data_IF_155341660099
#
_entry.id   IF_155341660099
#
_cell.length_a   1.000
_cell.length_b   1.000
_cell.length_c   1.000
_cell.angle_alpha   90.00
_cell.angle_beta   90.00
_cell.angle_gamma   90.00
#
_symmetry.space_group_name_H-M   'P 1'
#
loop_
_entity.id
_entity.type
_entity.pdbx_description
1 polymer ?
#
# COMPACT_ATOMS: atom_id res chain seq x y z
N UNK A 1 -7.62 4.26 -7.57
CA UNK A 1 -8.62 5.33 -7.83
C UNK A 1 -8.06 6.34 -6.52
N UNK A 2 -8.75 7.47 -6.65
CA UNK A 2 -8.91 8.47 -5.45
C UNK A 2 -9.65 7.95 -4.55
N UNK A 3 -9.87 8.17 -3.24
CA UNK A 3 -10.61 8.18 -1.91
C UNK A 3 -10.55 9.63 -2.08
N UNK A 4 -12.08 9.78 -1.90
CA UNK A 4 -13.29 11.07 -1.08
C UNK A 4 -13.10 10.53 0.10
N UNK A 5 -12.25 11.81 0.72
CA UNK A 5 -13.05 12.17 2.33
C UNK A 5 -14.13 13.21 2.16
N UNK A 6 -15.43 12.58 2.52
CA UNK A 6 -16.41 13.90 3.04
C UNK A 6 -16.24 14.81 3.83
N UNK A 7 -16.41 16.09 3.35
CA UNK A 7 -16.65 17.06 3.53
C UNK A 7 -17.04 17.92 5.51
N UNK A 8 -15.89 18.33 6.05
CA UNK A 8 -15.83 18.37 7.45
C UNK A 8 -16.07 20.05 7.67
N UNK A 9 -17.49 20.50 8.19
CA UNK A 9 -18.44 22.01 8.28
C UNK A 9 -19.74 22.06 8.19
N UNK A 10 -19.88 22.80 7.81
CA UNK A 10 -21.63 23.00 7.59
C UNK A 10 -21.69 22.79 5.60
N UNK A 11 -23.01 22.56 5.39
CA UNK A 11 -23.29 22.33 3.78
C UNK A 11 -24.09 23.63 3.76
N UNK A 12 -23.97 24.56 4.15
CA UNK A 12 -24.64 25.54 3.65
C UNK A 12 -23.33 26.50 2.69
N UNK A 13 -24.42 27.42 1.58
CA UNK A 13 -24.56 27.71 0.29
C UNK A 13 -24.04 26.56 -0.83
N UNK A 14 -23.08 27.13 -1.62
CA UNK A 14 -23.40 25.92 -2.93
C UNK A 14 -21.85 24.61 -2.72
N UNK A 15 -22.21 23.63 -3.48
CA UNK A 15 -21.66 22.80 -3.27
C UNK A 15 -20.38 22.94 -4.67
N UNK A 16 -19.26 23.10 -4.01
CA UNK A 16 -18.26 22.92 -4.90
C UNK A 16 -17.29 22.25 -5.18
N UNK A 17 -16.62 21.59 -6.44
CA UNK A 17 -15.38 20.33 -6.15
C UNK A 17 -14.58 20.71 -7.63
N UNK A 18 -13.26 20.87 -6.89
CA UNK A 18 -12.16 21.16 -8.29
C UNK A 18 -12.22 19.89 -9.10
N UNK A 19 -12.63 18.72 -9.48
CA UNK A 19 -12.13 17.60 -9.64
C UNK A 19 -11.18 17.49 -10.00
N UNK A 20 -10.88 16.30 -10.59
CA UNK A 20 -9.55 15.16 -10.48
C UNK A 20 -8.88 15.77 -11.83
N UNK A 21 -8.84 16.62 -12.28
CA UNK A 21 -8.64 16.53 -13.89
C UNK A 21 -6.36 17.32 -13.36
N UNK A 22 -6.18 17.18 -12.39
CA UNK A 22 -4.94 17.41 -11.37
C UNK A 22 -3.96 16.12 -10.74
N UNK A 23 -2.37 16.68 -10.97
CA UNK A 23 -2.05 15.92 -10.73
C UNK A 23 -0.92 15.57 -9.40
N UNK A 24 -1.18 17.34 -8.46
CA UNK A 24 -0.58 18.19 -7.25
C UNK A 24 -0.82 19.55 -7.47
N UNK A 25 -0.93 20.16 -6.15
CA UNK A 25 -1.29 21.40 -5.78
C UNK A 25 0.39 22.04 -5.22
N UNK A 26 0.21 23.71 -6.32
CA UNK A 26 1.74 23.98 -6.47
C UNK A 26 1.75 25.28 -4.73
N UNK A 27 0.29 25.52 -5.17
CA UNK A 27 -0.09 27.22 -3.80
C UNK A 27 -1.17 26.85 -3.67
N UNK A 28 -1.61 27.39 -2.57
CA UNK A 28 -2.66 27.52 -1.11
C UNK A 28 -2.67 28.91 -1.24
N UNK A 29 -4.10 29.32 -1.12
CA UNK A 29 -4.66 30.78 -0.82
C UNK A 29 -5.71 30.42 -0.12
N UNK A 30 -5.75 30.98 1.16
CA UNK A 30 -6.50 31.73 2.07
C UNK A 30 -6.72 32.78 2.19
N UNK A 31 -8.05 32.86 3.34
CA UNK A 31 -8.36 34.35 3.22
C UNK A 31 -9.41 34.51 4.59
N UNK A 32 -8.63 35.26 5.62
CA UNK A 32 -9.73 35.05 6.60
C UNK A 32 -10.48 36.65 7.18
N UNK A 33 -11.35 36.43 7.39
CA UNK A 33 -12.37 37.54 7.71
C UNK A 33 -12.84 37.96 9.23
N UNK A 34 -13.94 38.75 9.13
CA UNK A 34 -14.60 38.82 10.89
C UNK A 34 -14.77 37.47 11.05
N UNK A 35 -15.53 36.64 10.40
CA UNK A 35 -16.41 35.50 10.04
C UNK A 35 -16.27 33.89 10.35
N UNK A 36 -14.61 34.09 10.06
CA UNK A 36 -13.87 32.47 9.76
C UNK A 36 -13.13 32.96 8.45
N UNK A 37 -12.91 31.81 7.82
CA UNK A 37 -12.60 31.90 6.31
C UNK A 37 -13.31 32.38 5.20
N UNK A 38 -13.37 33.09 5.05
CA UNK A 38 -13.83 33.71 3.69
C UNK A 38 -13.51 33.02 2.39
N UNK A 39 -12.70 32.66 1.52
CA UNK A 39 -12.37 32.05 0.83
C UNK A 39 -10.88 30.68 0.75
N UNK A 40 -11.14 29.59 -0.10
CA UNK A 40 -9.68 29.13 -0.22
C UNK A 40 -9.41 29.24 -1.75
N UNK A 41 -8.58 28.96 -2.08
CA UNK A 41 -8.14 28.81 -3.55
C UNK A 41 -7.00 28.11 -4.04
N UNK A 42 -6.96 26.63 -4.71
CA UNK A 42 -5.62 26.14 -4.85
C UNK A 42 -5.31 26.45 -6.48
N UNK A 43 -4.05 26.16 -6.95
CA UNK A 43 -3.44 26.72 -7.75
C UNK A 43 -3.08 24.86 -8.02
N UNK A 44 -3.26 24.10 -8.84
CA UNK A 44 -3.01 22.85 -9.28
C UNK A 44 -1.83 22.68 -10.44
N UNK A 45 -1.16 21.54 -10.08
CA UNK A 45 -0.25 21.18 -11.73
C UNK A 45 -0.85 19.80 -12.38
N UNK A 46 -0.61 19.59 -13.61
CA UNK A 46 -0.42 18.50 -13.96
C UNK A 46 1.12 18.11 -14.65
N UNK A 47 1.18 16.95 -14.15
CA UNK A 47 2.65 16.50 -15.12
C UNK A 47 2.52 15.82 -16.34
N UNK A 48 2.90 16.49 -17.27
CA UNK A 48 3.18 15.82 -18.69
C UNK A 48 4.50 15.38 -19.00
N UNK A 49 4.81 13.87 -18.81
CA UNK A 49 6.02 12.86 -19.11
C UNK A 49 7.19 13.83 -17.83
N UNK A 50 6.96 13.80 -16.71
CA UNK A 50 7.56 14.22 -15.50
C UNK A 50 7.70 15.61 -15.64
N UNK A 51 7.40 16.60 -16.44
CA UNK A 51 7.64 17.95 -16.79
C UNK A 51 6.18 18.75 -16.28
N UNK A 52 6.47 19.67 -14.82
CA UNK A 52 5.60 20.43 -14.62
C UNK A 52 4.92 20.94 -15.34
N UNK A 53 3.85 20.91 -15.88
CA UNK A 53 2.93 22.23 -17.10
C UNK A 53 2.54 23.21 -16.13
N UNK A 54 2.15 24.38 -16.76
CA UNK A 54 1.91 25.74 -16.23
C UNK A 54 1.06 25.43 -14.90
N UNK A 55 0.85 26.18 -13.88
CA UNK A 55 0.25 26.30 -12.78
C UNK A 55 -1.16 26.67 -13.23
N UNK A 56 -2.56 25.73 -12.76
CA UNK A 56 -3.54 26.27 -13.76
C UNK A 56 -4.39 27.22 -12.16
N UNK A 57 -4.42 28.30 -12.57
CA UNK A 57 -4.82 28.98 -11.40
C UNK A 57 -6.21 28.59 -10.66
N UNK A 58 -6.43 28.10 -9.75
CA UNK A 58 -7.86 27.32 -9.23
C UNK A 58 -8.76 28.21 -8.83
N UNK A 59 -10.00 28.02 -8.87
CA UNK A 59 -11.22 29.07 -8.09
C UNK A 59 -11.41 29.02 -7.43
N UNK A 60 -12.30 30.27 -6.94
CA UNK A 60 -12.03 30.90 -5.64
C UNK A 60 -13.19 30.21 -5.31
N UNK A 61 -13.70 29.52 -3.90
CA UNK A 61 -14.01 28.91 -3.01
C UNK A 61 -14.88 29.66 -1.76
N UNK A 62 -15.73 30.73 -2.01
CA UNK A 62 -16.21 31.92 -1.16
C UNK A 62 -16.29 33.16 -1.56
N UNK A 63 -16.15 34.10 -0.67
CA UNK A 63 -16.50 35.50 -1.32
C UNK A 63 -15.28 36.59 -0.71
N UNK A 64 -13.94 37.33 -1.93
CA UNK A 64 -12.95 38.06 -1.01
C UNK A 64 -14.02 38.79 -0.43
N UNK A 65 -13.39 39.73 0.58
CA UNK A 65 -14.12 40.64 1.11
C UNK A 65 -12.41 41.14 1.38
N UNK A 66 -12.99 42.13 2.69
CA UNK A 66 -11.95 43.06 3.99
C UNK A 66 -11.71 41.88 4.79
N UNK A 67 -10.34 41.78 4.76
CA UNK A 67 -9.42 40.59 5.69
C UNK A 67 -8.19 40.33 5.13
N UNK A 68 -7.74 39.32 5.66
CA UNK A 68 -6.19 38.83 5.70
C UNK A 68 -6.14 37.81 4.32
N UNK A 69 -5.05 37.78 3.33
CA UNK A 69 -5.26 36.40 2.94
C UNK A 69 -3.43 35.92 3.23
N UNK A 70 -3.26 34.79 3.55
CA UNK A 70 -1.85 34.39 3.47
C UNK A 70 -1.83 32.84 2.77
N UNK A 71 -1.09 32.90 1.95
CA UNK A 71 -0.65 31.65 0.64
C UNK A 71 1.10 30.91 1.46
N UNK A 72 0.00 29.33 1.13
CA UNK A 72 1.01 28.65 1.00
C UNK A 72 1.55 27.77 0.32
N UNK A 73 2.87 27.92 -0.47
CA UNK A 73 3.60 27.93 -1.25
C UNK A 73 4.06 26.10 -1.40
N UNK A 74 4.13 25.13 -2.19
CA UNK A 74 4.34 23.96 -1.93
C UNK A 74 5.00 23.52 -3.74
N UNK A 75 6.63 22.69 -3.60
CA UNK A 75 7.31 22.39 -4.58
C UNK A 75 6.70 21.27 -5.20
N UNK A 76 5.56 21.68 -6.31
CA UNK A 76 5.36 20.40 -6.76
C UNK A 76 5.86 19.01 -7.49
N UNK A 77 7.18 19.54 -7.35
CA UNK A 77 8.12 18.51 -7.79
C UNK A 77 8.38 16.87 -6.60
N UNK A 78 8.38 17.75 -5.65
CA UNK A 78 9.14 17.14 -4.42
C UNK A 78 8.09 16.78 -2.84
N UNK A 79 7.28 17.71 -3.13
CA UNK A 79 6.52 18.39 -2.15
C UNK A 79 5.00 18.07 -2.29
N UNK A 80 4.18 17.47 -1.47
CA UNK A 80 2.67 16.98 -1.77
C UNK A 80 1.97 17.02 0.17
N UNK A 81 0.56 17.48 -0.36
CA UNK A 81 -0.17 17.67 1.04
C UNK A 81 -0.53 16.66 1.79
N UNK A 82 -0.19 15.94 2.88
CA UNK A 82 -0.23 14.98 3.38
C UNK A 82 -1.61 14.91 4.73
N UNK A 83 -1.95 16.35 4.87
CA UNK A 83 -3.19 16.36 5.86
C UNK A 83 -3.31 18.01 5.81
N UNK A 84 -4.81 18.34 6.38
CA UNK A 84 -5.18 18.96 7.15
C UNK A 84 -5.74 19.26 8.21
N UNK A 85 -5.49 20.42 8.73
CA UNK A 85 -5.86 20.44 10.16
C UNK A 85 -6.80 21.19 10.32
N UNK A 86 -8.06 21.75 10.47
CA UNK A 86 -8.89 22.55 11.12
C UNK A 86 -10.11 22.52 11.82
N UNK A 87 -10.33 23.95 12.15
CA UNK A 87 -11.59 24.35 12.96
C UNK A 87 -12.33 24.99 12.30
N UNK A 88 -14.17 24.61 12.48
CA UNK A 88 -15.22 25.07 12.39
C UNK A 88 -16.41 25.73 12.97
N UNK A 89 -16.87 26.32 13.00
CA UNK A 89 -17.95 26.96 14.35
C UNK A 89 -18.94 25.99 14.01
N UNK A 90 -19.73 25.26 14.94
CA UNK A 90 -20.35 24.23 15.00
C UNK A 90 -21.91 24.53 14.71
N UNK A 91 -22.53 25.96 15.14
CA UNK A 91 -23.73 26.86 15.02
C UNK A 91 -24.00 26.91 13.83
N UNK A 92 -22.50 27.64 12.88
CA UNK A 92 -23.05 28.33 11.35
C UNK A 92 -22.21 27.60 10.51
N UNK A 93 -21.23 26.26 10.79
CA UNK A 93 -20.77 25.85 9.70
C UNK A 93 -20.10 26.55 9.28
N UNK A 94 -19.05 27.45 9.61
CA UNK A 94 -18.41 28.05 8.78
C UNK A 94 -16.60 27.79 9.04
N UNK A 95 -16.19 27.39 8.57
CA UNK A 95 -14.49 27.22 8.73
C UNK A 95 -14.23 28.41 9.64
N UNK A 96 -13.14 28.30 10.54
CA UNK A 96 -13.15 28.85 11.58
C UNK A 96 -10.99 29.29 11.06
N UNK A 97 -10.60 28.26 10.88
CA UNK A 97 -9.00 28.29 10.49
C UNK A 97 -8.74 26.64 10.01
N UNK A 98 -7.40 26.71 9.52
CA UNK A 98 -6.74 25.96 8.76
C UNK A 98 -5.60 25.65 8.66
N UNK A 99 -4.71 24.32 8.64
CA UNK A 99 -3.30 24.25 8.94
C UNK A 99 -3.10 23.16 8.07
N UNK A 100 -2.09 22.96 6.72
CA UNK A 100 -1.38 22.43 6.15
C UNK A 100 -0.07 21.91 5.93
N UNK A 101 -0.04 20.23 6.44
CA UNK A 101 0.88 19.79 6.23
C UNK A 101 1.19 19.13 5.45
N UNK A 102 2.69 19.22 4.63
CA UNK A 102 2.84 18.62 3.83
C UNK A 102 4.05 17.19 4.18
N UNK A 103 4.50 16.74 3.40
CA UNK A 103 5.73 15.24 3.60
C UNK A 103 7.05 16.09 4.22
N UNK A 104 7.04 17.31 3.66
CA UNK A 104 8.37 18.48 3.83
C UNK A 104 8.16 19.07 5.24
N UNK A 105 7.00 20.44 5.03
CA UNK A 105 6.97 20.93 6.40
C UNK A 105 5.41 21.15 6.97
N UNK A 106 5.33 22.49 7.55
CA UNK A 106 3.98 22.63 8.11
C UNK A 106 3.56 24.45 8.17
N UNK A 107 2.34 24.24 7.66
CA UNK A 107 2.09 25.93 7.59
C UNK A 107 1.54 26.19 8.88
N UNK A 108 1.53 27.51 9.31
CA UNK A 108 1.07 28.33 10.15
C UNK A 108 -0.44 28.00 10.40
N UNK A 109 -1.12 28.14 11.61
CA UNK A 109 -2.63 28.08 11.68
C UNK A 109 -3.01 29.67 10.79
N UNK A 110 -3.97 29.36 9.85
CA UNK A 110 -4.59 30.26 9.44
C UNK A 110 -5.99 30.69 9.46
N UNK A 111 -6.92 31.96 10.07
CA UNK A 111 -7.59 32.21 10.71
C UNK A 111 -7.78 31.96 12.16
N UNK A 112 -8.81 31.58 12.76
CA UNK A 112 -9.25 31.61 14.37
C UNK A 112 -9.32 30.35 14.81
N UNK A 113 -8.57 29.86 15.58
CA UNK A 113 -8.73 28.29 16.48
C UNK A 113 -9.18 28.01 17.81
N UNK A 114 -9.65 29.11 18.12
CA UNK A 114 -9.88 29.39 19.55
C UNK A 114 -11.27 28.98 20.27
N UNK A 115 -12.15 29.39 19.38
CA UNK A 115 -13.78 28.60 19.46
C UNK A 115 -13.85 27.56 18.55
N UNK A 116 -13.47 26.82 17.75
CA UNK A 116 -14.00 25.50 16.72
C UNK A 116 -14.32 24.07 17.17
N UNK A 117 -14.69 23.40 16.62
CA UNK A 117 -14.56 22.06 16.20
C UNK A 117 -13.67 21.84 15.53
N UNK A 118 -12.58 21.25 16.24
CA UNK A 118 -11.22 20.35 15.40
C UNK A 118 -11.78 19.32 14.15
N UNK A 119 -11.27 19.54 13.28
CA UNK A 119 -10.95 18.24 12.61
C UNK A 119 -9.85 18.20 12.05
N UNK A 120 -9.56 17.27 11.20
CA UNK A 120 -8.62 16.49 10.27
C UNK A 120 -8.61 16.13 9.00
N UNK A 121 -8.49 16.32 8.19
CA UNK A 121 -8.24 15.42 6.72
C UNK A 121 -7.17 14.90 6.71
N UNK A 122 -6.97 13.58 6.40
CA UNK A 122 -6.04 13.12 6.76
C UNK A 122 -6.35 11.23 6.28
N UNK A 123 -5.74 10.93 5.32
CA UNK A 123 -5.57 9.30 5.06
C UNK A 123 -4.33 8.59 4.93
N UNK A 124 -4.12 7.65 5.97
CA UNK A 124 -2.50 7.42 6.26
C UNK A 124 -1.86 6.59 4.82
N UNK A 125 -0.91 7.02 3.75
CA UNK A 125 -0.22 6.61 3.45
C UNK A 125 -0.57 7.69 1.89
N UNK A 126 -1.56 8.39 1.91
CA UNK A 126 -1.76 9.01 0.88
C UNK A 126 -1.39 10.32 0.79
N UNK A 127 -1.79 10.68 -0.37
CA UNK A 127 -1.61 12.58 -0.44
C UNK A 127 -3.21 13.38 -0.93
N UNK A 128 -3.16 14.65 -0.60
CA UNK A 128 -4.42 15.12 -0.82
C UNK A 128 -3.77 15.41 -2.47
N UNK A 129 -4.52 15.10 -3.50
CA UNK A 129 -4.78 16.04 -4.60
C UNK A 129 -5.60 16.71 -5.47
N UNK A 130 -7.02 17.08 -4.28
CA UNK A 130 -7.88 17.91 -5.06
C UNK A 130 -9.06 17.87 -3.53
N UNK A 131 -9.41 18.92 -3.59
CA UNK A 131 -10.46 19.19 -2.64
C UNK A 131 -12.08 19.55 -3.06
N UNK A 132 -12.58 19.27 -2.32
CA UNK A 132 -14.49 19.79 -2.37
C UNK A 132 -15.05 20.75 -1.43
N UNK A 133 -16.20 20.82 -1.51
CA UNK A 133 -16.76 21.35 -0.49
C UNK A 133 -18.36 21.95 -0.45
N UNK A 134 -18.08 22.87 0.53
CA UNK A 134 -19.66 23.96 0.07
C UNK A 134 -18.84 24.92 0.82
N UNK A 135 -19.33 26.34 -0.29
CA UNK A 135 -19.29 27.42 0.17
C UNK A 135 -20.20 28.80 -0.42
N UNK A 136 -20.19 29.90 0.43
CA UNK A 136 -21.07 31.04 0.00
C UNK A 136 -20.73 32.22 -0.33
N UNK A 137 -20.65 32.81 1.26
CA UNK A 137 -20.04 34.21 1.51
C UNK A 137 -18.67 33.91 2.21
N UNK A 138 -19.13 32.64 3.05
CA UNK A 138 -17.51 32.01 3.76
C UNK A 138 -17.47 30.66 3.18
N UNK A 139 -16.12 30.20 3.32
CA UNK A 139 -15.77 28.43 3.60
C UNK A 139 -16.78 28.30 4.65
N UNK A 140 -18.06 27.52 4.16
CA UNK A 140 -18.62 26.35 4.68
C UNK A 140 -18.13 25.34 5.14
N UNK A 141 -17.53 24.52 4.19
CA UNK A 141 -16.65 23.24 4.40
C UNK A 141 -15.99 22.58 3.82
N UNK A 142 -14.61 21.72 3.89
CA UNK A 142 -13.93 21.46 3.31
C UNK A 142 -13.73 19.40 3.40
N UNK A 143 -13.92 19.17 2.04
CA UNK A 143 -13.15 17.70 2.12
C UNK A 143 -12.02 17.75 0.91
N UNK A 144 -11.85 16.47 1.15
CA UNK A 144 -10.31 16.29 0.31
C UNK A 144 -10.42 14.81 -0.49
N UNK A 145 -9.53 14.90 -1.57
CA UNK A 145 -9.48 13.51 -2.49
C UNK A 145 -8.12 13.28 -2.44
N UNK A 146 -8.01 11.54 -1.63
CA UNK A 146 -6.96 11.08 -1.54
C UNK A 146 -6.52 10.12 -2.66
N UNK A 147 -5.18 10.20 -3.05
CA UNK A 147 -4.28 9.73 -4.02
C UNK A 147 -3.12 8.59 -3.30
N UNK A 148 -2.59 7.22 -3.27
CA UNK A 148 -1.67 7.04 -3.29
C UNK A 148 -0.03 8.18 -3.13
N UNK A 149 0.54 8.40 -2.18
CA UNK A 149 1.34 9.73 -2.11
C UNK A 149 2.94 9.56 -3.68
N UNK A 150 2.93 10.79 -4.62
CA UNK A 150 3.90 9.95 -5.28
C UNK A 150 5.18 9.71 -5.18
N UNK A 151 5.86 8.97 -5.59
CA UNK A 151 7.50 8.37 -5.30
C UNK A 151 8.30 9.70 -5.11
N UNK A 152 9.14 9.39 -4.14
CA UNK A 152 9.89 10.92 -3.94
C UNK A 152 11.44 10.29 -5.15
N UNK A 153 11.75 11.17 -5.92
CA UNK A 153 12.74 10.98 -6.44
C UNK A 153 13.96 11.48 -6.30
N UNK A 154 15.43 10.61 -5.77
CA UNK A 154 16.58 11.43 -5.69
C UNK A 154 17.18 11.32 -6.90
N UNK A 155 17.92 12.26 -7.05
CA UNK A 155 18.89 12.96 -8.42
C UNK A 155 20.14 12.32 -7.76
N UNK A 156 20.21 11.58 -9.33
CA UNK A 156 21.55 10.65 -9.51
C UNK A 156 22.54 11.39 -8.90
N UNK A 157 23.14 10.35 -8.13
CA UNK A 157 25.33 10.67 -7.96
C UNK A 157 26.10 10.27 -8.48
N UNK A 158 27.12 11.02 -8.37
CA UNK A 158 28.23 9.83 -9.35
C UNK A 158 28.77 11.07 -10.64
N UNK A 159 29.58 10.42 -11.82
CA UNK A 159 29.44 11.01 -12.92
C UNK A 159 28.48 11.00 -14.20
N UNK A 160 29.31 12.24 -15.00
CA UNK A 160 28.38 12.37 -16.14
C UNK A 160 28.57 11.40 -17.49
N UNK A 161 29.40 10.64 -17.41
CA UNK A 161 30.04 9.94 -18.54
C UNK A 161 29.40 8.99 -19.33
N UNK A 162 28.36 8.53 -18.62
CA UNK A 162 27.73 6.84 -19.46
C UNK A 162 26.58 7.18 -19.56
N UNK A 163 25.86 6.15 -20.46
CA UNK A 163 24.35 5.93 -20.50
C UNK A 163 23.23 6.03 -19.93
N UNK A 164 22.61 7.20 -19.86
CA UNK A 164 21.43 6.98 -18.81
C UNK A 164 20.44 6.07 -19.18
N UNK A 165 19.55 5.77 -17.52
CA UNK A 165 19.12 4.51 -17.56
C UNK A 165 18.33 4.87 -16.40
N UNK A 166 16.28 4.56 -16.55
CA UNK A 166 15.82 4.93 -15.01
C UNK A 166 14.72 3.53 -15.34
N UNK A 167 14.68 3.32 -14.38
CA UNK A 167 13.40 1.58 -14.39
C UNK A 167 12.46 2.38 -13.78
N UNK A 168 11.85 3.74 -13.62
CA UNK A 168 11.07 4.29 -13.26
C UNK A 168 10.55 3.69 -11.62
N UNK A 169 9.25 4.22 -11.20
CA UNK A 169 8.59 4.13 -10.32
C UNK A 169 7.68 3.32 -10.04
N UNK A 170 7.42 2.18 -10.83
CA UNK A 170 6.00 1.26 -11.49
C UNK A 170 6.54 0.01 -10.23
N UNK A 171 7.30 0.00 -9.83
CA UNK A 171 7.46 -1.20 -8.93
C UNK A 171 6.68 -0.88 -7.54
N UNK A 172 6.66 -2.17 -6.69
CA UNK A 172 6.10 -2.38 -5.53
C UNK A 172 7.35 -2.38 -4.61
N UNK A 173 8.39 -2.39 -4.96
CA UNK A 173 9.48 -2.56 -3.80
C UNK A 173 10.75 -3.35 -4.56
N UNK A 174 12.20 -3.81 -3.77
CA UNK A 174 12.69 -3.95 -4.29
C UNK A 174 13.24 -5.82 -3.22
N UNK A 175 13.10 -6.76 -4.05
CA UNK A 175 13.25 -8.20 -3.65
C UNK A 175 14.84 -8.82 -3.50
N UNK A 176 15.67 -8.18 -4.46
CA UNK A 176 16.77 -8.18 -4.02
C UNK A 176 17.70 -7.34 -5.04
N UNK A 177 18.85 -7.03 -4.81
CA UNK A 177 20.05 -6.20 -4.95
C UNK A 177 21.00 -7.46 -5.33
N UNK A 178 21.78 -7.37 -6.54
CA UNK A 178 23.09 -7.97 -6.53
C UNK A 178 24.13 -7.25 -7.21
N UNK A 179 25.56 -7.14 -7.76
CA UNK A 179 26.41 -6.11 -7.67
C UNK A 179 27.86 -7.30 -8.34
N UNK A 180 28.72 -6.53 -9.59
CA UNK A 180 29.45 -7.21 -9.40
C UNK A 180 30.52 -6.36 -9.64
N UNK A 181 31.81 -6.47 -8.63
CA UNK A 181 32.47 -5.90 -8.04
C UNK A 181 34.30 -6.50 -8.62
N UNK A 182 35.24 -4.97 -8.89
CA UNK A 182 36.09 -5.75 -9.01
C UNK A 182 37.21 -4.80 -7.46
N UNK A 183 38.25 -5.01 -7.80
CA UNK A 183 39.02 -4.13 -6.51
C UNK A 183 38.81 -2.68 -6.18
N UNK A 184 38.08 -1.79 -7.13
CA UNK A 184 37.92 -0.83 -7.56
C UNK A 184 36.67 -0.14 -7.79
N UNK A 185 35.99 -0.70 -8.20
CA UNK A 185 34.58 -0.19 -8.52
C UNK A 185 33.56 -1.41 -8.90
N UNK A 186 32.20 -0.60 -8.97
CA UNK A 186 31.03 -1.46 -8.97
C UNK A 186 31.23 -1.65 -9.99
N UNK A 187 31.11 -2.32 -10.87
CA UNK A 187 30.89 -2.84 -12.21
C UNK A 187 29.80 -2.95 -13.27
N UNK A 188 29.20 -3.61 -12.21
CA UNK A 188 27.29 -4.00 -12.61
C UNK A 188 26.54 -3.92 -11.18
N UNK A 189 25.59 -3.45 -11.20
CA UNK A 189 24.19 -3.58 -10.60
C UNK A 189 22.80 -4.51 -10.88
N UNK A 190 22.66 -5.46 -10.20
CA UNK A 190 21.14 -6.41 -10.95
C UNK A 190 20.42 -5.96 -9.95
N UNK A 191 19.15 -5.95 -10.37
CA UNK A 191 17.78 -5.45 -9.34
C UNK A 191 16.77 -6.42 -9.38
N UNK A 192 16.62 -7.43 -8.62
CA UNK A 192 15.19 -7.77 -8.82
C UNK A 192 14.22 -6.74 -7.92
N UNK A 193 13.02 -6.38 -8.91
CA UNK A 193 12.04 -5.42 -8.46
C UNK A 193 10.75 -6.41 -8.40
N UNK A 194 9.72 -6.25 -7.47
CA UNK A 194 8.27 -6.80 -7.44
C UNK A 194 7.88 -5.92 -8.37
N UNK A 195 6.88 -6.48 -9.13
CA UNK A 195 5.45 -5.92 -9.73
C UNK A 195 4.49 -6.79 -9.49
N UNK A 196 3.74 -6.21 -8.68
CA UNK A 196 2.17 -6.78 -9.10
C UNK A 196 2.59 -8.19 -8.32
N UNK A 197 3.33 -8.79 -7.03
CA UNK A 197 4.00 -10.21 -6.99
C UNK A 197 4.93 -10.87 -8.02
N UNK A 198 5.44 -10.21 -9.14
CA UNK A 198 5.78 -10.75 -9.89
C UNK A 198 7.36 -10.05 -9.98
N UNK A 199 8.05 -11.45 -10.33
CA UNK A 199 9.79 -10.95 -10.62
C UNK A 199 10.29 -10.10 -11.88
N UNK A 200 10.72 -9.04 -11.78
CA UNK A 200 11.57 -8.36 -13.05
C UNK A 200 13.07 -7.83 -12.89
N UNK A 201 13.57 -7.96 -13.43
CA UNK A 201 14.90 -7.66 -13.37
C UNK A 201 15.56 -6.90 -14.47
N UNK A 202 16.08 -6.08 -13.66
CA UNK A 202 17.24 -5.16 -14.27
C UNK A 202 18.21 -5.35 -13.99
N UNK A 203 20.01 -4.84 -15.15
CA UNK A 203 20.82 -5.04 -14.74
C UNK A 203 21.71 -3.96 -15.62
N UNK A 204 22.65 -3.09 -15.17
CA UNK A 204 23.56 -2.41 -15.59
C UNK A 204 25.14 -2.52 -15.28
N UNK A 205 25.56 -1.64 -16.79
CA UNK A 205 27.09 -2.14 -16.35
C UNK A 205 27.83 -3.64 -16.91
N UNK A 206 28.67 -4.17 -16.74
CA UNK A 206 29.46 -5.24 -16.91
C UNK A 206 29.82 -6.16 -15.85
N UNK A 207 28.95 -7.67 -16.57
CA UNK A 207 28.83 -8.51 -15.37
C UNK A 207 30.61 -9.23 -15.51
N UNK A 208 31.79 -8.29 -14.65
CA UNK A 208 32.65 -8.74 -14.06
C UNK A 208 33.58 -8.50 -12.86
N UNK A 209 34.15 -9.67 -12.56
CA UNK A 209 34.33 -9.57 -10.84
C UNK A 209 33.83 -10.64 -9.76
N UNK A 210 34.16 -10.26 -8.40
CA UNK A 210 33.37 -11.11 -7.77
C UNK A 210 31.92 -10.64 -7.41
N UNK A 211 31.39 -11.92 -7.71
CA UNK A 211 29.53 -11.20 -7.43
C UNK A 211 29.16 -11.43 -5.80
N UNK A 212 28.23 -10.02 -5.52
CA UNK A 212 27.51 -10.25 -4.23
C UNK A 212 26.33 -9.94 -4.33
N UNK A 213 25.70 -9.99 -3.04
CA UNK A 213 24.43 -9.91 -3.20
C UNK A 213 23.67 -9.33 -2.02
N UNK A 214 22.22 -8.85 -2.05
CA UNK A 214 21.50 -8.41 -1.25
C UNK A 214 20.22 -8.80 -0.88
N UNK A 215 19.86 -10.30 -0.33
CA UNK A 215 18.35 -10.62 -0.61
C UNK A 215 17.66 -10.23 0.78
N UNK A 216 16.34 -9.53 0.37
CA UNK A 216 15.22 -8.91 1.23
C UNK A 216 14.40 -9.77 1.16
N UNK A 217 13.96 -10.12 2.82
CA UNK A 217 12.61 -10.79 3.49
C UNK A 217 11.71 -10.25 2.74
N UNK A 218 11.18 -10.15 1.64
CA UNK A 218 10.28 -9.42 1.21
C UNK A 218 8.78 -10.03 1.09
N UNK A 219 7.77 -9.71 1.41
CA UNK A 219 7.43 -8.29 1.73
C UNK A 219 7.27 -7.61 2.80
N UNK A 220 7.99 -8.52 3.90
CA UNK A 220 8.33 -8.30 5.17
C UNK A 220 9.62 -7.41 5.68
N UNK A 221 10.19 -7.10 4.67
CA UNK A 221 11.70 -6.62 4.70
C UNK A 221 11.84 -5.68 3.78
N UNK A 222 12.08 -4.18 3.86
CA UNK A 222 12.57 -3.53 2.25
C UNK A 222 13.46 -2.25 2.74
N UNK A 223 14.16 -2.33 1.73
CA UNK A 223 15.02 -0.68 2.15
C UNK A 223 14.59 0.63 2.19
N UNK A 224 14.95 1.44 3.60
CA UNK A 224 14.42 2.68 3.69
C UNK A 224 15.46 3.11 3.38
N UNK A 225 16.86 3.17 3.50
CA UNK A 225 17.74 4.10 3.18
C UNK A 225 19.01 3.41 2.66
N UNK A 226 19.57 4.48 1.86
CA UNK A 226 20.80 3.97 0.87
C UNK A 226 21.87 4.75 1.28
N UNK A 227 22.88 4.40 1.39
CA UNK A 227 24.18 5.41 1.61
C UNK A 227 25.18 5.11 0.68
N UNK A 228 26.29 6.00 -0.31
CA UNK A 228 26.91 5.42 -1.21
C UNK A 228 28.31 6.79 -0.83
N UNK A 229 29.01 6.05 -1.53
CA UNK A 229 30.28 6.99 -1.83
C UNK A 229 30.47 6.85 -3.19
N UNK A 230 31.51 8.10 -3.54
CA UNK A 230 32.28 8.17 -4.98
C UNK A 230 32.98 9.27 -5.12
N UNK A 231 33.79 9.19 -6.37
CA UNK A 231 34.84 10.04 -6.37
C UNK A 231 35.05 11.30 -5.99
N UNK A 232 36.17 12.25 -5.73
CA UNK A 232 36.24 13.34 -5.79
C UNK A 232 37.25 13.96 -6.72
N UNK A 233 36.80 13.71 -8.25
CA UNK A 233 37.48 13.88 -9.24
C UNK A 233 37.17 15.56 -10.00
N UNK A 234 38.40 16.17 -10.41
CA UNK A 234 38.47 17.23 -11.19
C UNK A 234 36.95 17.19 -12.44
N UNK A 235 37.56 16.22 -13.19
CA UNK A 235 36.76 15.61 -14.49
C UNK A 235 35.55 14.89 -13.78
N UNK A 236 34.06 15.63 -13.90
CA UNK A 236 33.09 14.97 -13.37
C UNK A 236 33.27 13.37 -14.49
N UNK A 237 33.06 13.56 -15.67
CA UNK A 237 33.05 12.75 -16.66
C UNK A 237 33.75 10.92 -16.24
N UNK A 238 34.72 11.47 -15.11
CA UNK A 238 35.43 10.31 -14.44
C UNK A 238 35.31 9.99 -12.80
N UNK A 239 34.30 10.11 -12.34
CA UNK A 239 33.35 10.25 -11.23
C UNK A 239 32.90 9.58 -11.60
N UNK A 240 32.69 7.97 -10.39
CA UNK A 240 32.26 6.82 -10.44
C UNK A 240 31.63 6.59 -9.09
N UNK A 241 30.13 5.84 -8.85
CA UNK A 241 30.17 5.04 -8.10
C UNK A 241 30.85 4.28 -7.14
N UNK A 242 31.16 4.29 -6.46
CA UNK A 242 32.22 3.43 -5.47
C UNK A 242 32.09 2.53 -4.55
N UNK A 243 31.25 3.19 -3.53
CA UNK A 243 30.59 2.05 -2.73
C UNK A 243 28.59 2.17 -2.67
N UNK A 244 28.27 1.39 -2.09
CA UNK A 244 27.10 1.54 -1.67
C UNK A 244 26.20 0.54 -0.23
N UNK A 245 25.76 0.63 0.61
CA UNK A 245 24.88 0.41 1.47
C UNK A 245 23.49 0.38 1.98
N UNK A 246 22.82 -0.25 2.36
CA UNK A 246 21.66 -0.39 2.75
C UNK A 246 21.17 -0.39 4.11
N UNK A 247 19.95 0.05 4.28
CA UNK A 247 19.08 -0.50 5.86
C UNK A 247 18.00 -0.29 5.37
N UNK A 248 17.23 -1.56 6.19
CA UNK A 248 16.24 -1.78 6.06
C UNK A 248 15.10 -1.49 7.03
N UNK A 249 13.91 -1.70 6.78
CA UNK A 249 13.09 -1.76 7.92
C UNK A 249 12.93 -2.75 8.97
N UNK A 250 13.55 -3.76 8.83
CA UNK A 250 13.55 -4.67 10.16
C UNK A 250 15.14 -3.92 11.16
N UNK A 251 15.88 -3.04 10.41
CA UNK A 251 16.90 -2.39 11.34
C UNK A 251 17.74 -3.19 11.00
N UNK A 252 17.98 -4.46 9.94
CA UNK A 252 19.36 -4.66 9.39
C UNK A 252 19.53 -3.93 8.61
N UNK A 253 21.21 -3.87 8.65
CA UNK A 253 22.32 -2.95 7.83
C UNK A 253 23.04 -3.86 6.75
N UNK A 254 23.17 -3.82 5.45
CA UNK A 254 24.01 -4.35 4.66
C UNK A 254 25.59 -4.67 4.41
N UNK A 255 26.49 -5.37 4.45
CA UNK A 255 27.69 -5.10 4.31
C UNK A 255 27.60 -3.89 3.17
N UNK A 256 28.85 -3.29 3.07
CA UNK A 256 29.39 -2.32 2.20
C UNK A 256 29.42 -2.82 1.02
N UNK A 257 28.86 -2.46 -0.28
CA UNK A 257 29.60 -3.18 -1.65
C UNK A 257 30.06 -2.45 -2.00
N UNK A 258 31.38 -3.19 -2.43
CA UNK A 258 32.66 -1.99 -3.61
C UNK A 258 33.51 -1.60 -2.02
N UNK A 259 34.36 -0.26 -2.83
CA UNK A 259 35.35 0.33 -2.21
C UNK A 259 34.55 1.95 -1.77
N UNK A 260 34.94 2.00 -0.52
CA UNK A 260 35.01 3.63 0.14
C UNK A 260 35.88 5.01 0.02
N UNK A 261 34.91 5.32 -1.06
CA UNK A 261 35.13 7.05 -1.28
C UNK A 261 35.46 8.17 -0.42
N UNK A 262 35.30 8.95 -0.85
CA UNK A 262 35.65 10.13 -0.38
C UNK A 262 34.61 11.14 -0.17
N UNK A 263 33.51 11.56 -1.19
CA UNK A 263 32.32 11.99 -1.04
C UNK A 263 31.25 10.68 -0.89
N UNK A 264 30.39 11.22 0.04
CA UNK A 264 29.40 10.14 0.37
C UNK A 264 27.94 11.25 0.09
N UNK A 265 27.10 10.11 -0.20
CA UNK A 265 25.78 10.32 -0.23
C UNK A 265 24.83 9.55 0.31
N UNK A 266 23.46 10.33 0.41
CA UNK A 266 22.44 9.38 1.49
C UNK A 266 21.28 9.92 0.95
N UNK A 267 20.15 8.46 0.24
CA UNK A 267 18.71 8.73 -0.07
C UNK A 267 17.96 8.08 1.12
N UNK A 268 16.73 9.11 1.82
CA UNK A 268 16.13 8.80 2.86
C UNK A 268 14.71 9.32 2.75
N UNK A 269 13.81 8.90 2.69
CA UNK A 269 12.44 9.58 2.76
C UNK A 269 11.69 9.09 3.62
N UNK A 270 11.66 9.56 4.90
CA UNK A 270 11.07 9.24 6.22
C UNK A 270 10.45 8.18 6.28
N UNK A 271 11.24 6.98 6.00
CA UNK A 271 10.99 5.20 6.54
C UNK A 271 10.08 4.60 4.98
N UNK A 272 9.95 5.60 3.76
CA UNK A 272 9.56 5.17 3.07
C UNK A 272 10.92 3.85 2.32
N UNK A 273 9.60 2.90 1.03
CA UNK A 273 10.59 2.13 0.96
C UNK A 273 11.31 2.73 -0.80
N UNK A 274 12.72 1.69 -0.80
CA UNK A 274 13.06 2.35 -2.29
C UNK A 274 12.52 1.05 -3.08
N UNK A 275 11.59 1.84 -4.36
CA UNK A 275 10.92 0.70 -4.89
C UNK A 275 11.92 0.92 -6.67
N UNK A 276 12.45 1.78 -6.67
CA UNK A 276 13.30 2.06 -7.94
C UNK A 276 14.62 2.75 -8.12
N UNK A 277 15.17 2.49 -9.38
CA UNK A 277 16.58 3.07 -9.63
C UNK A 277 16.71 3.65 -10.66
N UNK A 278 17.61 4.66 -10.94
CA UNK A 278 18.05 5.42 -11.94
C UNK A 278 19.55 5.62 -12.08
N UNK A 279 20.03 5.77 -13.11
CA UNK A 279 21.31 5.87 -12.59
C UNK A 279 22.03 6.37 -14.37
N UNK A 280 23.78 6.11 -14.40
CA UNK A 280 24.45 6.05 -15.74
C UNK A 280 25.37 5.00 -15.27
N UNK A 281 25.53 4.25 -16.53
CA UNK A 281 26.36 2.67 -16.58
C UNK A 281 26.82 2.49 -18.03
N UNK A 282 28.38 2.41 -18.13
CA UNK A 282 28.35 1.76 -19.49
C UNK A 282 29.41 0.19 -19.14
N UNK A 283 30.69 0.29 -18.75
CA UNK A 283 31.53 -0.37 -18.20
C UNK A 283 31.78 -0.61 -16.83
N UNK A 284 31.08 0.35 -16.45
CA UNK A 284 31.09 0.26 -14.41
C UNK A 284 29.90 1.17 -14.47
N UNK A 285 29.53 1.47 -13.03
CA UNK A 285 28.30 2.45 -12.61
C UNK A 285 28.83 3.54 -12.08
N UNK A 286 28.62 4.65 -13.62
CA UNK A 286 28.78 5.75 -12.87
C UNK A 286 28.59 7.14 -11.74
N UNK A 287 27.07 6.40 -11.61
CA UNK A 287 26.04 7.58 -11.07
C UNK A 287 24.95 6.60 -10.89
N UNK A 288 24.46 6.46 -9.96
CA UNK A 288 22.84 6.38 -9.10
C UNK A 288 21.91 7.20 -8.34
N UNK A 289 20.50 7.10 -8.56
CA UNK A 289 19.70 7.80 -7.90
C UNK A 289 18.90 6.75 -7.99
N UNK A 290 17.55 7.01 -6.66
CA UNK A 290 16.53 6.12 -6.54
C UNK A 290 15.13 6.85 -6.15
N UNK A 291 14.27 5.89 -6.62
CA UNK A 291 13.05 6.15 -6.33
C UNK A 291 12.84 5.88 -4.78
N UNK A 292 11.97 6.71 -3.88
CA UNK A 292 11.48 6.08 -2.96
C UNK A 292 10.05 6.32 -2.90
N UNK A 293 9.00 5.62 -2.09
CA UNK A 293 7.52 5.23 -2.06
C UNK A 293 6.94 5.10 -0.72
N UNK A 294 5.92 5.33 -0.30
CA UNK A 294 5.93 4.72 0.85
C UNK A 294 5.20 3.72 0.65
N UNK A 295 5.77 2.40 1.28
CA UNK A 295 5.81 1.13 1.17
C UNK A 295 3.72 0.93 1.26
N UNK A 296 3.17 0.62 0.79
CA UNK A 296 1.73 0.00 0.78
C UNK A 296 2.36 -1.30 1.29
N UNK A 297 2.56 -2.02 1.91
CA UNK A 297 2.24 -3.55 1.89
C UNK A 297 1.41 -3.80 1.57
N UNK A 298 2.29 -4.85 0.27
CA UNK A 298 1.23 -5.94 -0.28
C UNK A 298 0.49 -6.52 0.18
N UNK A 299 -1.04 -6.55 0.61
CA UNK A 299 -1.40 -6.68 1.49
C UNK A 299 -1.40 -8.01 2.42
N UNK A 300 -1.08 -8.21 3.72
CA UNK A 300 -0.67 -9.53 3.99
C UNK A 300 -1.81 -9.98 4.83
N UNK A 301 -2.07 -11.25 4.28
CA UNK A 301 -2.95 -12.32 4.78
C UNK A 301 -3.23 -12.38 6.44
N UNK A 302 -4.86 -11.52 7.04
CA UNK A 302 -4.95 -11.81 7.71
C UNK A 302 -5.53 -13.01 8.77
N UNK A 303 -4.85 -13.61 9.53
CA UNK A 303 -6.00 -14.75 10.04
C UNK A 303 -6.96 -14.49 11.10
N UNK A 304 -8.39 -14.97 10.15
CA UNK A 304 -9.33 -14.90 11.01
C UNK A 304 -9.26 -15.97 11.99
N UNK A 305 -9.78 -15.79 13.32
CA UNK A 305 -9.68 -17.19 13.97
C UNK A 305 -10.82 -18.02 14.11
N UNK A 306 -10.33 -19.69 14.20
CA UNK A 306 -11.30 -20.51 13.93
C UNK A 306 -12.23 -20.64 14.58
N UNK A 307 -13.17 -21.21 13.55
CA UNK A 307 -14.80 -21.32 14.32
C UNK A 307 -14.95 -22.88 14.51
N UNK A 308 -16.07 -23.39 15.32
CA UNK A 308 -16.57 -24.71 15.55
C UNK A 308 -16.27 -25.35 16.85
N UNK A 309 -16.36 -26.52 16.86
CA UNK A 309 -16.17 -27.43 18.47
C UNK A 309 -14.96 -27.39 19.11
N UNK A 310 -14.65 -28.12 20.31
CA UNK A 310 -13.30 -28.11 20.96
C UNK A 310 -13.24 -29.12 20.50
N UNK A 311 -11.70 -29.66 20.39
CA UNK A 311 -11.54 -30.77 19.52
C UNK A 311 -10.92 -30.81 17.81
N UNK A 312 -9.87 -32.29 18.02
CA UNK A 312 -9.37 -32.23 16.67
C UNK A 312 -7.40 -31.82 17.04
N UNK A 313 -6.63 -32.35 16.04
CA UNK A 313 -4.95 -32.04 15.98
C UNK A 313 -5.09 -30.85 15.09
N UNK A 314 -4.53 -29.08 15.06
CA UNK A 314 -4.69 -28.39 14.37
C UNK A 314 -3.60 -28.68 12.88
N UNK A 315 -4.05 -27.89 12.33
CA UNK A 315 -3.92 -27.90 10.52
C UNK A 315 -3.87 -26.81 10.05
N UNK A 316 -2.70 -26.18 9.11
CA UNK A 316 -3.26 -24.97 8.06
C UNK A 316 -2.51 -25.34 6.97
N UNK A 317 -3.36 -25.17 5.74
CA UNK A 317 -2.74 -24.97 4.39
C UNK A 317 -1.66 -23.67 4.00
N UNK A 318 -1.85 -22.76 5.00
CA UNK A 318 -0.86 -21.57 4.44
C UNK A 318 -1.79 -20.40 3.64
N UNK A 319 -1.08 -19.75 3.12
CA UNK A 319 -1.59 -18.61 2.48
C UNK A 319 -1.35 -18.47 0.91
N UNK A 320 -2.57 -18.46 0.00
CA UNK A 320 -2.20 -18.57 -1.16
C UNK A 320 -2.76 -17.07 -2.05
N UNK A 321 -2.80 -17.24 -3.18
CA UNK A 321 -3.06 -16.19 -3.95
C UNK A 321 -4.54 -15.94 -4.18
N UNK A 322 -5.15 -17.43 -4.23
CA UNK A 322 -6.79 -17.30 -3.94
C UNK A 322 -7.23 -19.22 -3.92
N UNK A 323 -8.24 -19.28 -3.90
CA UNK A 323 -9.06 -20.59 -3.99
C UNK A 323 -10.07 -20.93 -5.00
N UNK A 324 -9.18 -22.14 -5.35
CA UNK A 324 -9.64 -22.31 -6.87
C UNK A 324 -11.14 -23.90 -6.80
N UNK A 325 -10.67 -23.96 -5.77
CA UNK A 325 -11.31 -25.35 -5.96
C UNK A 325 -11.80 -25.91 -4.47
N UNK A 326 -12.78 -25.97 -3.91
CA UNK A 326 -13.87 -26.72 -2.44
C UNK A 326 -13.73 -28.27 -2.57
N UNK A 327 -13.40 -29.32 -2.04
CA UNK A 327 -14.08 -30.65 -1.93
C UNK A 327 -14.85 -30.82 -0.30
N UNK A 328 -15.66 -30.74 -0.04
CA UNK A 328 -16.29 -31.53 1.30
C UNK A 328 -16.61 -32.59 0.93
N UNK A 329 -16.42 -33.24 2.32
CA UNK A 329 -16.57 -35.19 2.61
C UNK A 329 -17.76 -35.02 3.60
N UNK A 330 -18.92 -35.77 3.41
CA UNK A 330 -19.68 -35.79 4.42
C UNK A 330 -19.82 -37.11 4.87
N UNK A 331 -20.11 -36.92 6.35
CA UNK A 331 -20.41 -38.04 7.26
C UNK A 331 -21.68 -38.34 7.94
N UNK A 332 -21.74 -39.11 8.81
CA UNK A 332 -22.97 -39.13 9.77
C UNK A 332 -23.31 -38.39 10.83
N UNK A 333 -22.20 -37.48 10.98
CA UNK A 333 -22.28 -36.69 11.75
C UNK A 333 -21.90 -34.73 11.67
N UNK A 334 -21.96 -34.82 9.90
CA UNK A 334 -21.80 -33.55 9.65
C UNK A 334 -20.57 -33.84 8.43
N UNK A 335 -19.77 -33.10 8.70
CA UNK A 335 -18.43 -32.31 7.47
C UNK A 335 -17.14 -33.46 8.22
N UNK A 336 -17.17 -34.34 7.73
CA UNK A 336 -15.98 -34.89 8.15
C UNK A 336 -14.57 -34.86 7.71
N UNK A 337 -14.68 -34.44 6.48
CA UNK A 337 -13.18 -33.58 5.87
C UNK A 337 -13.64 -32.72 4.79
N UNK A 338 -12.17 -31.93 5.21
CA UNK A 338 -12.33 -31.04 3.85
C UNK A 338 -10.82 -30.75 2.95
N UNK A 339 -11.07 -30.51 1.64
CA UNK A 339 -9.90 -30.28 0.94
C UNK A 339 -9.67 -29.37 0.31
N UNK A 340 -8.68 -28.26 -0.30
CA UNK A 340 -8.70 -27.46 -0.84
C UNK A 340 -7.74 -27.17 -2.12
N UNK A 341 -8.03 -26.33 -3.57
CA UNK A 341 -7.22 -26.27 -4.33
C UNK A 341 -7.07 -25.40 -4.69
N UNK A 342 -6.15 -24.28 -4.54
CA UNK A 342 -5.37 -22.88 -4.55
C UNK A 342 -4.50 -22.52 -5.86
N UNK A 343 -4.41 -21.28 -5.89
CA UNK A 343 -3.49 -20.82 -6.25
C UNK A 343 -1.90 -20.22 -6.16
N UNK A 344 -1.12 -20.49 -6.34
CA UNK A 344 0.24 -20.57 -5.90
C UNK A 344 1.25 -19.68 -6.76
N UNK A 345 1.57 -18.53 -7.16
CA UNK A 345 2.20 -18.15 -8.18
C UNK A 345 1.77 -18.60 -9.44
N UNK A 346 0.50 -18.52 -9.76
CA UNK A 346 -0.11 -18.83 -10.92
C UNK A 346 0.02 -20.28 -11.23
N UNK A 347 0.14 -20.82 -10.32
CA UNK A 347 0.14 -22.16 -10.44
C UNK A 347 -0.75 -23.33 -9.74
N UNK A 348 -0.99 -24.32 -9.90
CA UNK A 348 -2.10 -25.17 -9.17
C UNK A 348 -1.32 -25.73 -8.13
N UNK A 349 -1.84 -25.71 -7.02
CA UNK A 349 -1.43 -26.14 -6.01
C UNK A 349 -2.16 -27.16 -5.03
N UNK A 350 -2.52 -28.65 -4.79
CA UNK A 350 -2.94 -29.16 -3.96
C UNK A 350 -3.00 -28.90 -2.80
N UNK A 351 -4.18 -28.90 -1.81
CA UNK A 351 -4.03 -28.80 -0.08
C UNK A 351 -4.26 -30.55 0.09
N UNK A 352 -3.89 -30.68 1.57
CA UNK A 352 -4.31 -31.65 2.02
C UNK A 352 -5.87 -32.09 2.25
N UNK A 353 -5.72 -33.39 2.89
CA UNK A 353 -7.24 -33.88 3.30
C UNK A 353 -6.98 -33.15 4.93
N UNK A 354 -8.11 -32.81 5.53
CA UNK A 354 -8.46 -32.11 6.50
C UNK A 354 -9.88 -33.04 7.35
N UNK A 355 -9.21 -34.21 8.29
CA UNK A 355 -10.15 -34.78 8.71
C UNK A 355 -10.43 -36.23 7.87
N UNK A 356 -11.20 -37.29 8.10
CA UNK A 356 -11.08 -38.18 7.39
C UNK A 356 -12.63 -38.54 6.18
N UNK A 357 -12.09 -38.80 5.19
CA UNK A 357 -13.38 -38.83 4.12
C UNK A 357 -14.18 -39.86 4.40
N UNK A 358 -15.35 -40.31 4.02
CA UNK A 358 -16.43 -41.33 4.31
C UNK A 358 -16.49 -41.94 2.64
N UNK A 359 -16.99 -43.13 2.92
CA UNK A 359 -17.64 -43.88 1.67
C UNK A 359 -18.51 -43.10 0.40
N UNK A 360 -19.12 -42.65 1.20
CA UNK A 360 -19.73 -40.95 -0.12
C UNK A 360 -19.08 -40.07 -0.50
N UNK A 361 -17.56 -40.06 -0.19
CA UNK A 361 -16.67 -39.55 -0.80
C UNK A 361 -16.86 -37.54 -0.77
N UNK A 362 -16.27 -36.85 -1.81
CA UNK A 362 -16.28 -35.21 -1.99
C UNK A 362 -17.40 -34.93 -3.00
N UNK A 363 -18.23 -33.95 -2.37
CA UNK A 363 -19.20 -32.80 -3.08
C UNK A 363 -18.21 -31.63 -3.65
N UNK A 364 -17.74 -30.99 -4.61
CA UNK A 364 -16.97 -30.72 -5.15
C UNK A 364 -18.04 -28.92 -5.49
N UNK A 365 -17.16 -27.90 -5.32
CA UNK A 365 -17.79 -26.20 -5.09
C UNK A 365 -16.31 -25.96 -6.08
N UNK A 366 -16.43 -26.44 -7.29
CA UNK A 366 -15.30 -25.13 -8.06
C UNK A 366 -15.82 -23.92 -8.66
N UNK A 367 -15.21 -22.55 -8.26
CA UNK A 367 -15.05 -21.54 -8.71
C UNK A 367 -14.35 -20.72 -10.48
N UNK A 368 -14.86 -20.44 -10.49
CA UNK A 368 -14.51 -19.49 -11.87
C UNK A 368 -13.29 -18.44 -11.47
N UNK A 369 -12.05 -19.24 -11.16
CA UNK A 369 -11.32 -18.68 -10.76
C UNK A 369 -10.54 -17.75 -12.37
N UNK A 370 -10.03 -16.84 -12.31
CA UNK A 370 -9.67 -15.47 -11.18
C UNK A 370 -10.77 -14.80 -10.63
N UNK A 371 -12.04 -14.77 -11.65
CA UNK A 371 -12.90 -13.83 -11.82
C UNK A 371 -14.40 -14.03 -10.59
N UNK A 372 -14.39 -15.20 -10.42
CA UNK A 372 -14.70 -15.45 -8.67
C UNK A 372 -13.58 -15.95 -7.56
N UNK A 373 -14.12 -15.73 -6.21
CA UNK A 373 -13.65 -15.41 -5.29
C UNK A 373 -14.45 -16.16 -3.81
N UNK A 374 -14.22 -16.62 -2.79
CA UNK A 374 -14.65 -16.55 -1.80
C UNK A 374 -14.15 -15.20 -0.57
N UNK A 375 -15.96 -14.64 -0.51
CA UNK A 375 -15.69 -13.60 0.72
C UNK A 375 -16.28 -14.37 2.18
N UNK A 376 -17.60 -14.67 1.93
CA UNK A 376 -17.16 -15.66 3.45
C UNK A 376 -17.57 -17.37 3.51
N UNK A 377 -17.84 -17.59 4.62
CA UNK A 377 -17.93 -18.87 5.29
C UNK A 377 -18.72 -19.19 5.96
N UNK A 378 -19.97 -19.51 5.52
CA UNK A 378 -20.73 -19.61 6.91
C UNK A 378 -20.96 -21.33 7.48
N UNK A 379 -20.92 -21.45 8.68
CA UNK A 379 -21.28 -22.98 9.27
C UNK A 379 -21.80 -22.90 10.89
N UNK A 380 -22.36 -24.06 10.80
CA UNK A 380 -22.53 -24.41 11.78
C UNK A 380 -21.61 -25.57 12.47
N UNK A 381 -21.91 -25.92 13.73
CA UNK A 381 -21.27 -26.67 14.91
C UNK A 381 -22.64 -27.48 15.49
N UNK A 382 -21.55 -28.75 16.47
CA UNK A 382 -22.61 -29.01 17.25
C UNK A 382 -21.96 -30.33 18.08
N UNK A 383 -22.20 -30.40 19.26
CA UNK A 383 -21.43 -31.15 20.26
C UNK A 383 -22.31 -32.52 20.34
N UNK A 384 -21.48 -33.87 19.28
CA UNK A 384 -22.05 -34.80 19.30
C UNK A 384 -21.67 -36.06 20.31
N UNK A 385 -22.89 -37.02 20.69
CA UNK A 385 -22.02 -37.63 21.72
C UNK A 385 -21.75 -38.90 20.86
N UNK A 386 -19.96 -38.86 21.44
CA UNK A 386 -19.09 -40.09 20.65
C UNK A 386 -18.06 -39.38 19.70
N UNK A 387 -18.10 -38.33 19.95
CA UNK A 387 -16.93 -37.69 18.52
C UNK A 387 -15.64 -37.21 19.33
N UNK A 388 -15.79 -37.14 20.42
CA UNK A 388 -14.83 -36.53 21.54
C UNK A 388 -14.15 -35.20 21.36
N UNK A 389 -15.37 -34.14 21.08
CA UNK A 389 -15.51 -32.92 21.09
C UNK A 389 -16.77 -32.24 19.76
N UNK A 390 -17.20 -31.13 20.13
CA UNK A 390 -17.63 -30.44 18.91
C UNK A 390 -17.65 -30.80 17.29
N UNK A 391 -18.29 -30.70 16.62
CA UNK A 391 -17.97 -31.00 14.99
C UNK A 391 -18.85 -30.04 14.09
N UNK A 392 -18.42 -29.41 12.96
CA UNK A 392 -18.66 -29.10 12.21
C UNK A 392 -19.78 -29.74 11.28
N UNK A 393 -20.83 -29.32 11.23
CA UNK A 393 -22.08 -30.19 10.74
C UNK A 393 -22.53 -29.60 9.47
N UNK A 394 -22.52 -28.10 9.31
CA UNK A 394 -22.78 -27.80 8.00
C UNK A 394 -21.32 -26.41 7.78
N UNK A 395 -21.12 -26.51 6.33
CA UNK A 395 -20.34 -25.74 5.70
C UNK A 395 -21.06 -24.81 4.25
N UNK A 396 -21.04 -23.36 3.88
CA UNK A 396 -21.71 -23.02 3.13
C UNK A 396 -20.97 -21.97 2.98
N UNK A 397 -20.31 -21.34 1.51
CA UNK A 397 -19.46 -20.61 0.87
C UNK A 397 -20.38 -19.70 -0.20
N UNK A 398 -19.91 -17.95 0.58
CA UNK A 398 -20.32 -17.16 -0.07
C UNK A 398 -19.06 -16.54 -0.61
N UNK A 399 -19.45 -16.10 -2.66
CA UNK A 399 -18.74 -15.81 -3.34
C UNK A 399 -19.07 -14.57 -3.79
N UNK A 400 -18.32 -13.59 -4.69
CA UNK A 400 -18.82 -12.60 -4.69
C UNK A 400 -20.02 -12.75 -6.34
N UNK A 401 -19.84 -13.52 -6.68
CA UNK A 401 -20.99 -14.37 -7.36
C UNK A 401 -22.01 -15.21 -7.37
N UNK A 402 -21.53 -16.01 -6.10
CA UNK A 402 -23.10 -17.02 -6.03
C UNK A 402 -22.30 -17.45 -4.52
N UNK A 403 -23.71 -18.45 -3.98
CA UNK A 403 -23.94 -19.21 -2.80
C UNK A 403 -23.46 -20.64 -3.23
N UNK A 404 -22.62 -21.45 -2.63
CA UNK A 404 -22.94 -22.65 -2.44
C UNK A 404 -24.06 -23.35 -2.14
N UNK A 405 -24.82 -24.51 -2.18
CA UNK A 405 -25.36 -25.50 -1.20
C UNK A 405 -24.90 -25.49 -0.06
N UNK A 406 -25.69 -25.88 0.51
CA UNK A 406 -24.96 -26.29 2.26
C UNK A 406 -24.46 -27.31 2.32
N UNK A 407 -23.58 -27.70 3.01
CA UNK A 407 -22.93 -29.02 2.69
C UNK A 407 -23.12 -29.54 3.99
N UNK A 408 -23.52 -30.81 4.07
CA UNK A 408 -24.12 -31.26 5.81
C UNK A 408 -25.46 -30.83 6.42
N UNK A 409 -25.59 -30.60 7.30
CA UNK A 409 -26.98 -30.14 7.87
C UNK A 409 -26.49 -29.05 8.76
N UNK A 410 -27.49 -28.15 9.07
CA UNK A 410 -27.88 -26.80 9.39
C UNK A 410 -28.25 -26.92 11.01
N UNK A 411 -27.76 -26.49 12.03
CA UNK A 411 -27.77 -26.80 13.31
C UNK A 411 -27.50 -25.27 13.85
N UNK A 412 -28.59 -25.28 15.32
CA UNK A 412 -28.54 -23.77 16.33
C UNK A 412 -27.17 -23.06 16.43
N UNK A 413 -25.95 -23.46 16.34
CA UNK A 413 -24.74 -22.75 16.65
C UNK A 413 -24.17 -22.46 15.14
N UNK A 414 -24.28 -21.46 14.91
CA UNK A 414 -23.82 -20.71 13.77
C UNK A 414 -22.43 -19.59 13.77
N UNK A 415 -21.82 -19.78 12.80
CA UNK A 415 -20.92 -18.78 12.96
C UNK A 415 -20.73 -18.37 11.34
N UNK A 416 -19.81 -17.09 10.76
CA UNK A 416 -19.26 -16.85 9.98
C UNK A 416 -18.00 -16.31 9.75
N UNK A 417 -17.38 -16.45 9.25
CA UNK A 417 -15.66 -16.32 8.45
C UNK A 417 -16.08 -15.33 7.08
N UNK A 418 -15.73 -14.48 7.88
CA UNK A 418 -15.11 -13.29 6.61
C UNK A 418 -14.96 -11.66 6.85
N UNK A 419 -14.48 -11.31 6.24
CA UNK A 419 -14.49 -9.85 6.37
C UNK A 419 -14.61 -8.63 5.46
N UNK A 420 -15.56 -7.86 5.41
CA UNK A 420 -16.06 -7.03 4.45
C UNK A 420 -14.53 -6.02 3.55
N UNK A 421 -14.80 -6.46 2.25
CA UNK A 421 -13.77 -5.61 1.32
C UNK A 421 -12.50 -7.21 1.63
N UNK A 422 -13.05 -7.87 1.84
CA UNK A 422 -11.57 -8.90 1.59
C UNK A 422 -12.03 -10.34 1.02
N UNK A 423 -11.45 -11.12 0.28
CA UNK A 423 -11.48 -12.60 0.09
C UNK A 423 -10.30 -13.65 0.60
N UNK A 424 -11.03 -14.64 0.82
CA UNK A 424 -10.48 -15.42 1.55
C UNK A 424 -9.46 -16.30 0.86
N UNK A 425 -8.00 -16.06 0.90
CA UNK A 425 -7.01 -17.06 0.59
C UNK A 425 -6.16 -18.19 1.01
N UNK A 426 -6.81 -19.04 1.95
CA UNK A 426 -6.07 -19.95 2.85
C UNK A 426 -7.16 -20.26 3.75
N UNK A 427 -6.50 -21.50 4.65
CA UNK A 427 -7.72 -22.00 5.64
C UNK A 427 -6.73 -23.08 6.66
N UNK A 428 -7.30 -23.09 7.63
CA UNK A 428 -6.53 -23.54 8.96
C UNK A 428 -8.23 -24.18 9.59
N UNK A 429 -7.34 -25.03 11.03
CA UNK A 429 -8.36 -25.66 11.53
C UNK A 429 -7.97 -26.94 12.20
N UNK A 430 -9.00 -27.25 12.91
CA UNK A 430 -8.74 -28.45 13.77
C UNK A 430 -9.54 -29.40 13.64
N UNK A 431 -8.78 -31.05 13.11
CA UNK A 431 -9.80 -31.96 12.36
C UNK A 431 -9.07 -33.27 13.61
N UNK A 432 -9.78 -34.39 13.21
CA UNK A 432 -9.43 -35.81 13.76
C UNK A 432 -9.60 -36.59 12.59
N UNK A 433 -11.15 -37.44 13.16
CA UNK A 433 -11.91 -38.33 12.30
C UNK A 433 -12.89 -37.43 11.67
N UNK A 434 -13.19 -36.38 11.93
CA UNK A 434 -14.51 -35.31 11.75
C UNK A 434 -13.63 -33.59 11.73
N UNK A 435 -14.34 -32.89 10.84
CA UNK A 435 -13.60 -31.65 11.14
C UNK A 435 -14.21 -30.88 12.29
N UNK A 436 -13.33 -30.29 13.40
CA UNK A 436 -14.00 -29.99 14.80
C UNK A 436 -14.32 -28.22 14.45
N UNK A 437 -12.63 -27.62 13.99
CA UNK A 437 -13.05 -26.08 13.63
C UNK A 437 -12.44 -26.12 12.56
N UNK A 438 -12.45 -24.73 11.55
CA UNK A 438 -12.35 -23.97 10.27
C UNK A 438 -12.28 -22.68 11.05
N UNK A 439 -11.07 -22.10 10.35
CA UNK A 439 -10.60 -20.63 10.17
C UNK A 439 -9.82 -20.45 8.63
N UNK A 440 -9.89 -19.22 8.50
CA UNK A 440 -9.74 -18.50 7.05
C UNK A 440 -8.41 -17.44 7.36
N UNK A 441 -7.52 -17.28 6.25
CA UNK A 441 -7.02 -16.19 5.45
C UNK A 441 -7.61 -15.81 4.99
N UNK A 442 -7.98 -14.23 4.94
CA UNK A 442 -8.29 -12.89 4.73
C UNK A 442 -6.89 -11.84 3.59
N UNK A 443 -7.48 -11.81 2.52
CA UNK A 443 -6.60 -10.51 1.59
C UNK A 443 -7.71 -9.78 1.21
N UNK A 444 -7.31 -8.18 1.21
CA UNK A 444 -8.20 -7.33 0.46
C UNK A 444 -8.47 -7.50 -0.62
N UNK A 445 -9.31 -7.53 -1.47
CA UNK A 445 -10.18 -7.64 -2.49
C UNK A 445 -9.50 -6.66 -3.41
#
# INVERSE_FOLDING_TARGET
MAQKLEAKGGKGGNQWDDLLDHDNIAKIHVQGGHEGIQYVKFDYVKFDNLKIGQPKLGSIHGLSRKGFTQTFEIDPTSEYIVSVEGYYDESKGIIQALKFKTNKKTSDMIGYDENGLKFSLEVKGKAIIGFHGFADTNLNSLGAYFAPAPPTKFDYQGGSGAQLWDDGSNYNGVRKVSFSLDDTEIRQIRIEYDKSGLVEKREYGSNVGRQEEFVLDYPTEYIIYMEGTCDIVSDASKNRVRSLMFKTSKGRTSPIFGKVAARKFVFESNGSALIGFHGRAAAAVDAIGAYFSRFILPPSAETLQAKGGEGGDPWSDGVFNGVRNIYVGQGENGVSAVKFVYDKDSQVAEGNDHGKPTLLGYEEFKLEYPSEYITTVEGCFDKIFGSGGGVITMLKFKTNKRTSPPFGLETTSNFVLGKEGYKIVGFHGTSSHELHQLGVYVMPI
#
